data_IF_189549861100
#
_entry.id   IF_189549861100
#
_cell.length_a   1.000
_cell.length_b   1.000
_cell.length_c   1.000
_cell.angle_alpha   90.00
_cell.angle_beta   90.00
_cell.angle_gamma   90.00
#
_symmetry.space_group_name_H-M   'P 1'
#
loop_
_entity.id
_entity.type
_entity.pdbx_description
1 polymer ?
#
# COMPACT_ATOMS: atom_id res chain seq x y z
N UNK A 1 -19.78 25.13 5.58
CA UNK A 1 -18.25 25.28 6.02
C UNK A 1 -18.04 25.82 4.74
N UNK A 2 -17.60 26.95 4.77
CA UNK A 2 -16.80 27.90 3.90
C UNK A 2 -14.79 26.62 3.59
N UNK A 3 -14.50 26.36 2.13
CA UNK A 3 -13.44 25.73 2.20
C UNK A 3 -12.25 26.48 2.04
N UNK A 4 -11.04 26.83 3.10
CA UNK A 4 -10.06 27.31 2.77
C UNK A 4 -9.45 27.41 1.79
N UNK A 5 -9.65 28.44 1.08
CA UNK A 5 -8.70 28.60 -0.28
C UNK A 5 -6.95 28.76 -0.19
N UNK A 6 -6.42 27.46 0.31
CA UNK A 6 -5.14 27.26 -0.07
C UNK A 6 -4.87 28.01 -1.26
N UNK A 7 -4.07 28.96 -1.22
CA UNK A 7 -3.29 29.30 -1.98
C UNK A 7 -2.17 29.51 -2.42
N UNK A 8 -0.99 28.59 -3.20
CA UNK A 8 0.50 29.25 -3.55
C UNK A 8 0.87 30.19 -4.53
N UNK A 9 1.45 30.76 -4.21
CA UNK A 9 1.96 32.02 -5.60
C UNK A 9 3.53 31.89 -5.38
N UNK A 10 3.97 31.91 -6.51
CA UNK A 10 5.35 32.19 -7.16
C UNK A 10 5.23 33.50 -8.10
N UNK A 11 6.32 34.34 -7.14
CA UNK A 11 6.67 35.74 -7.81
C UNK A 11 7.41 35.95 -9.12
N UNK A 12 7.89 34.76 -9.40
CA UNK A 12 8.37 34.90 -10.84
C UNK A 12 8.13 33.39 -11.72
N UNK A 13 8.47 34.19 -13.08
CA UNK A 13 7.88 33.19 -14.21
C UNK A 13 8.70 31.81 -14.35
N UNK A 14 8.48 30.94 -14.30
CA UNK A 14 8.95 29.59 -14.26
C UNK A 14 10.05 29.46 -15.31
N UNK A 15 9.27 29.83 -16.59
CA UNK A 15 10.32 29.80 -17.74
C UNK A 15 11.57 30.66 -17.73
N UNK A 16 11.40 31.94 -17.16
CA UNK A 16 12.82 33.00 -16.98
C UNK A 16 13.46 32.31 -15.83
N UNK A 17 13.51 31.35 -15.28
CA UNK A 17 14.38 30.32 -14.15
C UNK A 17 15.00 29.20 -14.32
N UNK A 18 15.96 28.81 -13.62
CA UNK A 18 16.29 27.97 -13.47
C UNK A 18 15.59 26.83 -12.28
N UNK A 19 15.00 27.32 -11.96
CA UNK A 19 14.38 26.47 -10.95
C UNK A 19 13.63 25.17 -11.28
N UNK A 20 12.63 25.45 -12.19
CA UNK A 20 12.17 24.30 -12.87
C UNK A 20 13.45 22.66 -13.06
N UNK A 21 14.42 23.10 -12.92
CA UNK A 21 15.40 22.63 -13.41
C UNK A 21 16.12 21.71 -12.18
N UNK A 22 16.42 22.26 -11.17
CA UNK A 22 16.49 22.34 -9.89
C UNK A 22 15.97 21.14 -8.86
N UNK A 23 17.04 19.80 -8.27
CA UNK A 23 16.31 18.72 -7.68
C UNK A 23 14.82 19.23 -6.59
N UNK A 24 15.12 20.95 -6.04
CA UNK A 24 13.99 20.90 -5.28
C UNK A 24 12.86 21.25 -5.53
N UNK A 25 12.69 21.51 -7.10
CA UNK A 25 11.55 21.86 -7.47
C UNK A 25 10.50 20.48 -7.73
N UNK A 26 10.72 19.42 -8.03
CA UNK A 26 9.99 18.59 -7.59
C UNK A 26 9.55 18.44 -5.90
N UNK A 27 10.35 18.70 -5.18
CA UNK A 27 10.44 18.87 -3.74
C UNK A 27 8.88 19.84 -3.03
N UNK A 28 9.12 21.12 -4.10
CA UNK A 28 8.15 22.03 -3.77
C UNK A 28 6.92 21.99 -4.60
N UNK A 29 7.06 21.27 -5.15
CA UNK A 29 5.53 20.83 -6.04
C UNK A 29 5.01 19.58 -5.04
N UNK A 30 5.65 18.52 -4.76
CA UNK A 30 5.08 17.56 -3.74
C UNK A 30 4.31 18.50 -2.26
N UNK A 31 5.38 19.19 -2.13
CA UNK A 31 4.78 19.68 -0.89
C UNK A 31 3.88 20.65 -0.30
N UNK A 32 3.68 21.52 -1.72
CA UNK A 32 2.44 22.48 -2.31
C UNK A 32 1.19 22.03 -2.19
N UNK A 33 1.36 20.56 -3.29
CA UNK A 33 -0.08 20.14 -3.49
C UNK A 33 -0.06 19.20 -2.18
N UNK A 34 0.55 18.28 -1.25
CA UNK A 34 -0.08 17.93 -0.01
C UNK A 34 -0.32 19.20 1.29
N UNK A 35 0.12 20.12 0.94
CA UNK A 35 -0.72 21.78 1.54
C UNK A 35 -2.03 21.62 0.99
N UNK A 36 -2.22 22.36 -0.36
CA UNK A 36 -3.37 22.28 -0.76
C UNK A 36 -4.36 21.31 -0.89
N UNK A 37 -4.45 20.25 -1.07
CA UNK A 37 -5.14 19.20 -0.65
C UNK A 37 -5.54 19.49 0.84
N UNK A 38 -4.82 19.87 1.28
CA UNK A 38 -5.20 19.18 2.99
C UNK A 38 -5.26 18.01 3.54
N UNK A 39 -4.83 16.96 2.74
CA UNK A 39 -4.81 15.09 2.72
C UNK A 39 -4.03 15.14 3.89
N UNK A 40 -4.06 15.25 5.12
CA UNK A 40 -3.42 14.36 6.28
C UNK A 40 -3.45 13.16 6.66
N UNK A 41 -2.02 12.84 6.13
CA UNK A 41 -2.13 11.56 6.22
C UNK A 41 -2.91 10.20 5.30
N UNK A 42 -2.22 9.62 4.37
CA UNK A 42 -2.78 8.28 3.86
C UNK A 42 -2.63 6.97 5.03
N UNK A 43 -3.27 6.47 5.61
CA UNK A 43 -3.32 4.92 6.17
C UNK A 43 -3.32 3.58 5.43
N UNK A 44 -2.34 3.23 5.54
CA UNK A 44 -2.41 2.01 4.39
C UNK A 44 -2.75 0.82 6.15
N UNK A 45 -3.98 0.12 5.43
CA UNK A 45 -4.15 -0.96 6.49
C UNK A 45 -4.31 -1.95 5.62
N UNK A 46 -4.48 -3.56 6.14
CA UNK A 46 -4.94 -4.58 5.46
C UNK A 46 -6.76 -4.80 5.87
N UNK A 47 -7.38 -5.40 4.85
CA UNK A 47 -9.01 -5.71 5.31
C UNK A 47 -9.20 -6.29 6.17
N UNK A 48 -10.06 -6.12 7.10
CA UNK A 48 -10.75 -6.27 8.26
C UNK A 48 -11.38 -5.29 9.44
N UNK A 49 -10.70 -5.26 10.31
CA UNK A 49 -11.39 -4.52 11.33
C UNK A 49 -10.25 -2.90 11.50
N UNK A 50 -10.35 -2.16 10.93
CA UNK A 50 -9.62 -1.04 10.95
C UNK A 50 -10.06 0.14 12.10
N UNK A 51 -9.26 0.76 12.87
CA UNK A 51 -8.78 1.81 14.03
C UNK A 51 -8.28 3.11 13.19
N UNK A 52 -9.01 4.11 13.56
CA UNK A 52 -8.38 5.30 13.10
C UNK A 52 -8.35 6.24 14.65
N UNK A 53 -7.39 6.76 15.02
CA UNK A 53 -7.12 7.68 15.92
C UNK A 53 -8.20 9.08 15.89
N UNK A 54 -9.31 8.84 15.26
CA UNK A 54 -10.14 9.97 15.37
C UNK A 54 -11.59 9.72 15.89
N UNK A 55 -12.08 10.06 16.63
CA UNK A 55 -13.03 10.15 17.78
C UNK A 55 -14.07 10.44 16.86
N UNK A 56 -15.21 10.18 16.93
CA UNK A 56 -16.70 10.41 16.21
C UNK A 56 -16.60 10.83 14.68
N UNK A 57 -15.47 9.73 14.18
CA UNK A 57 -15.53 10.39 12.50
C UNK A 57 -16.31 9.26 11.68
N UNK A 58 -17.51 10.20 10.99
CA UNK A 58 -17.49 9.21 9.66
C UNK A 58 -16.94 8.79 8.46
N UNK A 59 -17.66 7.84 8.04
CA UNK A 59 -16.38 6.78 7.30
C UNK A 59 -17.32 6.84 5.93
N UNK A 60 -16.52 6.76 4.59
CA UNK A 60 -16.81 7.00 3.64
C UNK A 60 -16.29 6.26 2.59
N UNK A 61 -16.90 5.31 1.94
CA UNK A 61 -16.10 4.27 0.48
C UNK A 61 -15.73 5.83 -0.78
N UNK A 62 -15.06 5.54 -1.53
CA UNK A 62 -14.28 5.79 -2.64
C UNK A 62 -15.69 6.71 -3.22
N UNK A 63 -16.77 5.60 -3.28
CA UNK A 63 -17.72 6.48 -4.13
C UNK A 63 -18.56 7.33 -3.82
N UNK A 64 -18.33 7.52 -1.79
CA UNK A 64 -18.80 8.37 -1.20
C UNK A 64 -20.08 7.90 -0.76
N UNK A 65 -20.21 6.50 -0.21
CA UNK A 65 -21.37 5.98 0.31
C UNK A 65 -21.09 5.87 1.60
N UNK A 66 -22.13 5.81 3.31
CA UNK A 66 -21.69 6.01 4.30
C UNK A 66 -21.00 4.64 4.73
N UNK A 67 -19.79 4.36 5.32
CA UNK A 67 -19.51 2.98 6.18
C UNK A 67 -19.92 3.07 7.19
N UNK A 68 -20.68 1.94 7.58
CA UNK A 68 -20.75 2.19 9.20
C UNK A 68 -19.43 1.78 10.16
N UNK A 69 -19.92 2.45 10.97
CA UNK A 69 -18.91 3.34 11.90
C UNK A 69 -18.88 3.03 13.25
N UNK A 70 -18.31 2.56 14.03
CA UNK A 70 -18.64 2.83 15.54
C UNK A 70 -17.00 3.62 16.16
N UNK A 71 -18.12 4.51 17.38
CA UNK A 71 -16.91 5.48 17.83
C UNK A 71 -17.01 4.87 19.45
N UNK A 72 -15.61 4.54 19.54
CA UNK A 72 -14.83 4.29 21.12
C UNK A 72 -14.16 4.97 21.20
N UNK A 73 -14.15 5.36 22.49
CA UNK A 73 -13.24 6.50 23.62
C UNK A 73 -11.51 7.03 22.72
N UNK A 74 -11.57 7.99 21.73
CA UNK A 74 -9.89 8.30 21.54
C UNK A 74 -10.36 8.05 20.00
N UNK A 75 -10.95 6.99 19.75
CA UNK A 75 -11.17 6.19 18.26
C UNK A 75 -12.30 6.07 17.31
N UNK A 76 -12.63 5.96 16.12
CA UNK A 76 -13.11 5.34 15.12
C UNK A 76 -13.36 3.77 14.81
N UNK A 77 -13.79 3.06 14.99
CA UNK A 77 -13.65 1.48 14.64
C UNK A 77 -14.80 1.80 12.90
N UNK A 78 -13.76 0.84 12.00
CA UNK A 78 -15.15 0.31 10.45
C UNK A 78 -14.30 -0.45 9.98
N UNK A 79 -15.23 -1.41 9.69
CA UNK A 79 -14.43 -3.06 9.02
C UNK A 79 -14.37 -3.01 7.42
N UNK A 80 -13.45 -2.98 6.44
CA UNK A 80 -13.77 -3.07 5.08
C UNK A 80 -13.46 -4.88 4.89
N UNK A 81 -14.09 -4.84 4.07
CA UNK A 81 -14.57 -6.28 3.84
C UNK A 81 -13.64 -6.57 2.18
N UNK A 82 -13.24 -5.53 1.86
CA UNK A 82 -12.54 -5.54 0.35
C UNK A 82 -11.27 -4.36 0.67
N UNK A 83 -10.29 -4.42 -0.64
CA UNK A 83 -9.16 -3.79 -0.84
C UNK A 83 -10.18 -2.38 -1.49
N UNK A 84 -9.52 -1.49 -0.58
CA UNK A 84 -10.45 0.32 -1.04
C UNK A 84 -9.72 1.21 -0.57
N UNK A 85 -10.21 2.30 -1.06
CA UNK A 85 -10.24 3.87 -0.86
C UNK A 85 -11.02 4.26 0.49
N UNK A 86 -11.41 4.80 1.83
CA UNK A 86 -11.87 5.34 2.88
C UNK A 86 -11.90 6.56 3.25
N UNK A 87 -12.36 7.83 2.94
CA UNK A 87 -12.31 8.80 3.73
C UNK A 87 -13.05 8.82 5.19
N UNK A 88 -12.12 9.21 6.14
CA UNK A 88 -12.76 9.38 7.52
C UNK A 88 -12.76 10.81 7.77
N UNK A 89 -13.90 11.47 8.44
CA UNK A 89 -14.08 12.25 8.30
C UNK A 89 -14.52 13.11 9.66
N UNK A 90 -14.08 13.44 10.29
CA UNK A 90 -14.49 14.36 11.96
C UNK A 90 -13.88 15.86 11.82
N UNK A 91 -15.19 16.51 11.94
CA UNK A 91 -15.09 18.24 12.23
C UNK A 91 -14.41 18.70 11.27
N UNK A 92 -13.23 18.36 11.59
CA UNK A 92 -11.54 19.88 11.00
C UNK A 92 -10.83 18.83 10.43
N UNK A 93 -11.00 17.82 11.07
CA UNK A 93 -9.83 16.41 10.10
C UNK A 93 -10.67 15.84 9.17
N UNK A 94 -9.44 15.40 8.22
CA UNK A 94 -10.24 14.50 7.04
C UNK A 94 -8.96 13.54 6.73
N UNK A 95 -8.76 12.32 6.88
CA UNK A 95 -8.08 11.49 6.85
C UNK A 95 -8.54 9.87 6.02
N UNK A 96 -7.64 9.86 4.70
CA UNK A 96 -7.61 9.08 3.65
C UNK A 96 -7.19 7.42 4.43
N UNK A 97 -8.17 6.27 4.41
CA UNK A 97 -7.00 5.09 4.90
C UNK A 97 -7.33 4.11 3.84
N UNK A 98 -6.40 3.88 2.87
CA UNK A 98 -5.64 2.78 1.96
C UNK A 98 -5.90 1.42 2.07
N UNK A 99 -6.72 0.63 1.76
CA UNK A 99 -6.82 -0.72 2.65
C UNK A 99 -6.53 -1.84 0.94
N UNK A 100 -5.86 -2.02 1.77
CA UNK A 100 -4.83 -3.02 0.57
C UNK A 100 -4.41 -4.24 0.55
N UNK A 101 -4.70 -5.03 -0.22
CA UNK A 101 -4.43 -6.75 0.13
C UNK A 101 -2.78 -6.87 0.02
N UNK A 102 -1.91 -6.36 -0.51
CA UNK A 102 -0.42 -6.06 0.02
C UNK A 102 -0.10 -5.56 0.93
N UNK A 103 0.44 -6.70 2.06
CA UNK A 103 1.56 -5.86 3.32
C UNK A 103 2.42 -4.78 2.96
N UNK A 104 2.39 -3.59 3.33
CA UNK A 104 3.31 -2.26 3.86
C UNK A 104 5.03 -2.81 3.77
N UNK A 105 4.53 -4.09 4.80
CA UNK A 105 5.98 -4.82 5.04
C UNK A 105 7.14 -5.21 3.89
N UNK A 106 5.62 -5.89 3.15
CA UNK A 106 6.72 -6.81 1.24
C UNK A 106 6.56 -5.38 0.68
N UNK A 107 5.77 -4.33 0.53
CA UNK A 107 5.79 -3.15 -0.38
C UNK A 107 7.26 -2.48 -0.05
N UNK A 108 7.47 -2.24 1.02
CA UNK A 108 8.32 -0.90 1.26
C UNK A 108 9.71 -1.45 1.11
N UNK A 109 10.09 -1.33 -0.20
CA UNK A 109 11.20 -1.52 -0.98
C UNK A 109 12.63 -0.12 -0.92
N UNK A 110 12.37 0.80 -0.11
CA UNK A 110 13.44 1.60 0.31
C UNK A 110 13.35 1.73 1.92
N UNK A 111 12.92 0.56 2.57
CA UNK A 111 12.99 -0.16 3.76
C UNK A 111 13.68 -1.13 4.48
N UNK A 112 13.37 -2.24 3.10
CA UNK A 112 14.54 -3.40 3.21
C UNK A 112 16.22 -3.56 2.67
N UNK A 113 16.77 -3.24 4.04
CA UNK A 113 17.96 -3.52 4.23
C UNK A 113 17.98 -4.73 3.71
N UNK A 114 19.23 -5.06 2.64
CA UNK A 114 20.02 -6.38 2.58
C UNK A 114 20.97 -6.35 2.75
N UNK A 115 21.41 -6.18 4.07
CA UNK A 115 21.96 -6.88 5.32
C UNK A 115 22.21 -8.18 5.08
N UNK A 116 23.75 -8.79 5.54
CA UNK A 116 24.16 -10.10 5.64
C UNK A 116 24.13 -11.15 7.15
N UNK A 117 23.43 -10.14 7.88
CA UNK A 117 22.45 -10.63 8.74
C UNK A 117 21.50 -10.66 9.28
N UNK A 118 20.27 -11.29 7.92
CA UNK A 118 18.78 -11.40 8.54
C UNK A 118 18.69 -12.37 9.98
N UNK A 119 18.70 -11.88 10.82
CA UNK A 119 18.51 -12.47 12.06
C UNK A 119 16.84 -13.13 12.19
N UNK A 120 17.18 -14.56 12.32
CA UNK A 120 15.66 -15.02 11.94
C UNK A 120 15.20 -15.40 12.92
N UNK A 121 14.18 -14.57 13.94
CA UNK A 121 13.77 -14.24 15.39
C UNK A 121 12.57 -14.81 14.87
N UNK A 122 11.91 -16.26 15.34
CA UNK A 122 10.70 -16.22 14.75
C UNK A 122 9.33 -15.42 15.42
N UNK A 123 8.83 -14.59 14.79
CA UNK A 123 7.56 -13.70 15.38
C UNK A 123 6.37 -14.89 15.67
N UNK A 124 6.10 -15.08 16.95
CA UNK A 124 5.02 -15.42 17.56
C UNK A 124 3.76 -14.19 17.39
N UNK A 125 3.26 -14.98 16.06
CA UNK A 125 1.59 -14.32 16.19
C UNK A 125 0.56 -15.21 16.45
N UNK A 126 -0.50 -14.58 17.50
CA UNK A 126 -1.34 -15.29 18.01
C UNK A 126 -2.59 -15.32 17.41
N UNK A 127 -3.10 -16.33 16.47
CA UNK A 127 -4.40 -16.48 16.39
C UNK A 127 -5.19 -16.19 15.12
N UNK A 128 -5.41 -17.35 14.09
CA UNK A 128 -6.34 -17.36 13.33
C UNK A 128 -6.83 -16.68 12.06
N UNK A 129 -5.76 -16.44 11.50
CA UNK A 129 -5.92 -15.85 9.71
C UNK A 129 -6.20 -17.37 9.27
N UNK A 130 -6.59 -17.95 8.03
CA UNK A 130 -6.52 -18.97 6.93
C UNK A 130 -5.68 -17.88 6.16
N UNK A 131 -3.74 -18.32 6.92
CA UNK A 131 -2.46 -18.37 5.98
C UNK A 131 -2.91 -18.87 5.01
N UNK A 132 -2.96 -18.39 3.81
CA UNK A 132 -2.75 -19.21 2.32
C UNK A 132 -1.11 -19.35 2.76
N UNK A 133 -0.77 -20.59 2.79
CA UNK A 133 -0.23 -21.14 2.93
C UNK A 133 0.91 -20.68 1.40
N UNK A 134 1.73 -19.74 1.41
CA UNK A 134 2.31 -19.79 0.43
C UNK A 134 3.40 -20.97 0.15
N UNK A 135 2.66 -22.04 -0.59
CA UNK A 135 4.02 -23.29 -0.11
C UNK A 135 4.77 -23.14 -0.21
N UNK A 136 6.04 -22.89 0.22
CA UNK A 136 7.55 -22.41 -0.27
C UNK A 136 8.29 -23.34 -1.06
N UNK A 137 7.47 -24.48 -1.12
CA UNK A 137 7.85 -25.43 -2.08
C UNK A 137 7.36 -25.73 -3.28
N UNK A 138 6.36 -24.93 -3.99
CA UNK A 138 5.66 -24.70 -4.94
C UNK A 138 6.55 -24.28 -6.06
N UNK A 139 7.35 -23.62 -6.42
CA UNK A 139 8.10 -23.07 -6.94
C UNK A 139 9.33 -24.18 -7.35
N UNK A 140 9.91 -25.06 -5.86
CA UNK A 140 10.39 -26.06 -6.57
C UNK A 140 10.05 -27.24 -6.87
N UNK A 141 8.67 -27.45 -6.79
CA UNK A 141 7.95 -28.48 -7.66
C UNK A 141 7.98 -27.96 -8.60
N UNK A 142 7.47 -27.05 -9.44
CA UNK A 142 7.28 -26.20 -10.80
C UNK A 142 8.62 -26.43 -11.40
N UNK A 143 9.93 -26.03 -10.91
CA UNK A 143 11.46 -26.13 -11.42
C UNK A 143 11.93 -27.40 -11.65
N UNK A 144 11.70 -28.69 -10.50
CA UNK A 144 11.95 -30.49 -10.62
C UNK A 144 10.91 -30.70 -12.08
N UNK A 145 9.85 -29.71 -12.15
CA UNK A 145 8.88 -30.20 -13.60
C UNK A 145 9.23 -29.96 -14.46
N UNK A 146 9.82 -28.72 -14.41
CA UNK A 146 10.57 -28.17 -15.69
C UNK A 146 11.82 -28.96 -16.26
N UNK A 147 12.53 -29.28 -15.61
CA UNK A 147 14.00 -29.80 -15.85
C UNK A 147 13.41 -31.50 -15.61
N UNK A 148 12.35 -32.16 -15.24
CA UNK A 148 12.27 -33.64 -15.77
C UNK A 148 11.44 -32.93 -17.67
N UNK A 149 10.29 -32.23 -17.96
CA UNK A 149 10.32 -31.90 -19.12
C UNK A 149 11.48 -31.83 -20.30
N UNK A 150 12.20 -30.93 -19.79
CA UNK A 150 13.56 -30.58 -20.59
C UNK A 150 14.52 -31.96 -20.85
N UNK A 151 14.72 -32.98 -19.74
CA UNK A 151 15.74 -33.96 -20.24
C UNK A 151 14.94 -34.89 -20.55
N UNK A 152 13.39 -35.09 -20.31
CA UNK A 152 12.62 -36.05 -21.35
C UNK A 152 12.88 -35.70 -22.72
N UNK A 153 12.81 -34.71 -23.33
CA UNK A 153 12.65 -33.82 -24.77
C UNK A 153 14.27 -34.12 -24.79
N UNK A 154 15.06 -33.59 -24.48
CA UNK A 154 16.43 -34.16 -24.48
C UNK A 154 16.63 -35.69 -24.49
N UNK A 155 15.97 -36.30 -24.23
CA UNK A 155 16.55 -37.86 -24.13
C UNK A 155 15.63 -38.35 -25.59
N UNK A 156 14.27 -37.78 -25.80
CA UNK A 156 13.49 -38.43 -27.01
C UNK A 156 14.10 -37.89 -27.90
N UNK A 157 14.51 -36.51 -28.21
CA UNK A 157 15.33 -35.92 -29.10
C UNK A 157 16.15 -36.82 -29.34
N UNK A 158 17.04 -37.10 -28.54
CA UNK A 158 18.76 -38.23 -28.70
C UNK A 158 18.12 -39.53 -29.06
N UNK A 159 17.11 -40.38 -29.08
CA UNK A 159 16.68 -41.45 -29.59
C UNK A 159 16.11 -41.08 -30.62
N UNK A 160 15.90 -40.12 -31.34
CA UNK A 160 14.97 -40.06 -32.97
C UNK A 160 13.74 -40.96 -32.60
N UNK A 161 12.98 -40.33 -31.22
CA UNK A 161 12.00 -41.09 -31.23
C UNK A 161 10.53 -39.94 -31.70
N UNK A 162 11.02 -38.89 -31.93
CA UNK A 162 10.16 -38.09 -32.28
C UNK A 162 10.64 -37.68 -33.55
N UNK A 163 9.13 -37.62 -34.61
CA UNK A 163 9.21 -37.62 -36.14
C UNK A 163 9.98 -36.60 -36.71
#
# INVERSE_FOLDING_TARGET
VVASEELVRVSFALEDSNFPLQPGFPIFLANTMNWLTGERFALSRSPGRIEVPIPMAEVADLEGNSVAASSLPGRTVFTASEAGLFTVVASDRRVHVAVNLTSQRHSSVNASNFGPEVDSSPIEMPFGGREVEENPKLWVTLLVVATLLVTGEWFTYHRRLTV
#
